data_IF_198386215872
#
_entry.id   IF_198386215872
#
_cell.length_a   1.000
_cell.length_b   1.000
_cell.length_c   1.000
_cell.angle_alpha   90.00
_cell.angle_beta   90.00
_cell.angle_gamma   90.00
#
_symmetry.space_group_name_H-M   'P 1'
#
loop_
_entity.id
_entity.type
_entity.pdbx_description
1 polymer ?
#
# COMPACT_ATOMS: atom_id res chain seq x y z
N UNK A 1 -32.48 -0.49 -22.14
CA UNK A 1 -31.19 -0.16 -21.28
C UNK A 1 -31.04 1.32 -20.35
N UNK A 2 -30.79 1.25 -19.37
CA UNK A 2 -30.74 2.25 -18.14
C UNK A 2 -29.47 2.48 -18.21
N UNK A 3 -28.42 2.94 -18.77
CA UNK A 3 -27.24 3.42 -18.53
C UNK A 3 -27.19 4.07 -16.65
N UNK A 4 -26.27 3.37 -15.93
CA UNK A 4 -25.84 3.51 -14.68
C UNK A 4 -24.09 4.30 -14.68
N UNK A 5 -24.47 5.42 -14.48
CA UNK A 5 -23.49 6.45 -14.16
C UNK A 5 -22.92 6.28 -12.67
N UNK A 6 -22.02 5.83 -12.20
CA UNK A 6 -21.49 5.98 -10.69
C UNK A 6 -21.64 7.36 -10.47
N UNK A 7 -22.08 7.89 -9.54
CA UNK A 7 -22.29 8.95 -8.56
C UNK A 7 -20.95 8.70 -8.03
N UNK A 8 -20.08 9.14 -8.50
CA UNK A 8 -18.62 9.95 -7.67
C UNK A 8 -18.80 11.39 -7.50
N UNK A 9 -19.89 11.85 -6.56
CA UNK A 9 -19.92 13.21 -6.37
C UNK A 9 -20.54 13.78 -4.60
N UNK A 10 -19.05 12.64 -3.81
CA UNK A 10 -18.61 13.09 -2.62
C UNK A 10 -17.44 14.29 -2.37
N UNK A 11 -18.02 15.66 -2.94
CA UNK A 11 -16.22 16.55 -3.03
C UNK A 11 -17.07 17.67 -2.70
N UNK A 12 -17.62 18.46 -2.49
CA UNK A 12 -18.17 19.96 -1.38
C UNK A 12 -19.47 19.65 -0.46
N UNK A 13 -19.22 19.60 0.69
CA UNK A 13 -20.14 20.07 1.39
C UNK A 13 -19.08 20.84 2.66
N UNK A 14 -18.70 21.64 2.29
CA UNK A 14 -18.34 23.16 3.49
C UNK A 14 -18.61 22.89 4.94
N UNK A 15 -18.68 21.94 5.95
CA UNK A 15 -19.56 21.75 7.10
C UNK A 15 -19.03 22.97 7.73
N UNK A 16 -19.32 23.78 7.72
CA UNK A 16 -19.87 25.01 8.61
C UNK A 16 -21.26 24.37 9.77
N UNK A 17 -20.78 24.36 11.39
CA UNK A 17 -21.73 24.22 12.54
C UNK A 17 -21.77 22.83 12.36
N UNK A 18 -20.90 22.47 13.82
CA UNK A 18 -21.18 21.12 14.50
C UNK A 18 -20.57 21.89 15.64
N UNK A 19 -21.39 22.40 16.45
CA UNK A 19 -20.70 23.28 17.56
C UNK A 19 -20.31 22.21 18.60
N UNK A 20 -19.52 21.55 18.89
CA UNK A 20 -19.35 19.93 19.69
C UNK A 20 -17.55 19.66 19.60
N UNK A 21 -16.70 20.31 19.57
CA UNK A 21 -15.50 20.20 19.38
C UNK A 21 -14.82 21.15 20.83
N UNK A 22 -14.69 19.74 21.79
CA UNK A 22 -13.25 20.10 22.66
C UNK A 22 -12.04 20.53 22.24
N UNK A 23 -11.82 21.83 22.37
CA UNK A 23 -10.35 22.22 22.12
C UNK A 23 -9.44 21.89 22.98
N UNK A 24 -8.97 20.36 23.80
CA UNK A 24 -8.08 20.50 24.50
C UNK A 24 -6.92 19.59 23.48
N UNK A 25 -5.86 20.97 23.51
CA UNK A 25 -4.44 20.59 22.87
C UNK A 25 -3.96 21.29 21.64
N UNK A 26 -4.62 22.67 21.28
CA UNK A 26 -3.67 23.66 20.97
C UNK A 26 -2.10 23.60 21.97
N UNK A 27 -1.37 22.62 21.81
CA UNK A 27 0.02 22.40 22.40
C UNK A 27 1.14 22.36 21.48
N UNK A 28 1.75 23.35 20.67
CA UNK A 28 3.34 23.04 20.04
C UNK A 28 3.77 21.96 20.88
N UNK A 29 4.59 20.40 20.04
CA UNK A 29 5.46 19.55 20.67
C UNK A 29 4.60 18.66 20.00
N UNK A 30 5.11 17.65 19.07
CA UNK A 30 4.70 16.63 19.04
C UNK A 30 3.88 15.70 19.91
N UNK A 31 2.75 15.66 20.13
CA UNK A 31 1.81 15.16 21.07
C UNK A 31 1.03 14.03 20.18
N UNK A 32 1.71 12.58 20.66
CA UNK A 32 1.59 11.81 20.07
C UNK A 32 -0.25 11.33 20.45
N UNK A 33 -0.90 11.18 19.40
CA UNK A 33 -2.91 10.93 19.29
C UNK A 33 -3.17 9.55 19.55
N UNK A 34 -4.15 9.75 21.00
CA UNK A 34 -4.56 8.72 21.56
C UNK A 34 -5.42 7.97 20.51
N UNK A 35 -5.86 6.84 20.50
CA UNK A 35 -6.33 5.77 19.96
C UNK A 35 -7.23 5.22 21.14
N UNK A 36 -8.80 5.27 21.02
CA UNK A 36 -9.71 4.83 21.91
C UNK A 36 -10.25 3.65 21.47
N UNK A 37 -11.02 2.44 22.50
CA UNK A 37 -11.60 1.41 22.08
C UNK A 37 -12.64 1.78 21.60
N UNK A 38 -12.99 1.36 19.97
CA UNK A 38 -14.01 0.94 19.47
C UNK A 38 -15.53 0.84 19.70
N UNK A 39 -15.41 -0.44 20.54
CA UNK A 39 -16.13 -1.41 21.24
C UNK A 39 -16.93 -0.32 22.71
N UNK A 40 -16.18 -0.08 23.32
CA UNK A 40 -16.14 0.75 24.19
C UNK A 40 -16.49 2.08 23.88
N UNK A 41 -16.15 2.91 23.14
CA UNK A 41 -17.21 4.05 22.48
C UNK A 41 -18.26 3.60 22.41
N UNK A 42 -18.86 2.05 21.15
CA UNK A 42 -20.33 1.81 20.91
C UNK A 42 -21.59 1.88 22.24
N UNK A 43 -20.68 1.88 24.08
CA UNK A 43 -21.37 1.57 24.72
C UNK A 43 -20.73 2.93 26.11
N UNK A 44 -20.51 4.30 25.23
CA UNK A 44 -20.59 4.97 25.83
C UNK A 44 -19.26 5.03 26.89
N UNK A 45 -18.31 4.16 26.64
CA UNK A 45 -16.92 4.05 27.77
C UNK A 45 -15.69 4.56 26.90
N UNK A 46 -15.34 5.79 27.53
CA UNK A 46 -13.72 6.03 26.84
C UNK A 46 -12.14 5.43 27.40
N UNK A 47 -12.36 4.03 26.65
CA UNK A 47 -10.85 3.72 27.20
C UNK A 47 -9.98 3.85 26.18
N UNK A 48 -8.67 4.41 26.10
CA UNK A 48 -7.59 4.16 25.46
C UNK A 48 -7.38 2.28 24.66
N UNK A 49 -7.14 2.31 23.74
CA UNK A 49 -6.88 0.94 22.74
C UNK A 49 -5.84 1.10 23.37
N UNK A 50 -4.55 1.07 24.07
CA UNK A 50 -3.00 0.70 24.35
C UNK A 50 -3.56 -0.30 25.35
N UNK A 51 -2.67 -1.67 25.44
CA UNK A 51 -3.06 -2.51 26.18
C UNK A 51 -4.74 -2.59 27.05
N UNK A 52 -5.70 -2.12 26.15
CA UNK A 52 -7.19 -2.76 26.59
C UNK A 52 -7.68 -4.01 26.16
N UNK A 53 -7.00 -4.64 25.55
CA UNK A 53 -7.54 -5.49 24.66
C UNK A 53 -7.99 -6.98 25.30
N UNK A 54 -7.29 -6.89 26.85
CA UNK A 54 -7.84 -8.68 27.61
C UNK A 54 -8.93 -7.84 28.73
N UNK A 55 -9.07 -6.65 29.32
CA UNK A 55 -9.73 -5.80 29.93
C UNK A 55 -10.96 -5.45 29.39
N UNK A 56 -11.11 -5.33 28.25
CA UNK A 56 -12.09 -4.72 27.09
C UNK A 56 -13.28 -6.01 28.06
N UNK A 57 -14.33 -5.07 28.53
CA UNK A 57 -15.64 -5.42 29.12
C UNK A 57 -16.67 -5.83 27.88
N UNK A 58 -16.26 -5.20 26.82
CA UNK A 58 -16.91 -5.32 25.66
C UNK A 58 -16.34 -6.06 24.61
N UNK A 59 -15.17 -6.78 24.48
CA UNK A 59 -14.68 -7.92 23.87
C UNK A 59 -15.42 -8.84 23.22
N UNK A 60 -16.54 -9.60 23.74
CA UNK A 60 -17.39 -10.42 23.11
C UNK A 60 -18.84 -10.27 22.80
N UNK A 61 -18.53 -8.65 23.18
CA UNK A 61 -20.20 -8.22 22.95
C UNK A 61 -20.64 -8.25 21.50
N UNK A 62 -22.08 -8.96 21.15
CA UNK A 62 -22.61 -9.25 19.82
C UNK A 62 -23.42 -8.07 19.68
N UNK A 63 -23.54 -7.33 19.78
CA UNK A 63 -24.71 -6.07 20.07
C UNK A 63 -24.41 -5.32 18.14
N UNK A 64 -25.49 -5.16 17.62
CA UNK A 64 -25.60 -4.28 16.33
C UNK A 64 -23.89 -3.18 16.14
N UNK A 65 -24.19 -2.06 17.13
CA UNK A 65 -22.71 -1.84 16.67
C UNK A 65 -21.79 -2.62 17.02
N UNK A 66 -21.53 -3.76 17.96
CA UNK A 66 -20.16 -3.63 17.92
C UNK A 66 -20.02 -4.90 16.63
N UNK A 67 -21.09 -5.53 16.10
CA UNK A 67 -20.78 -6.45 15.26
C UNK A 67 -20.18 -6.01 13.78
N UNK A 68 -20.81 -4.34 13.31
CA UNK A 68 -20.02 -3.74 12.39
C UNK A 68 -18.77 -3.37 12.90
N UNK A 69 -17.97 -3.39 13.94
CA UNK A 69 -16.65 -2.98 14.54
C UNK A 69 -16.26 -4.04 13.76
N UNK A 70 -16.36 -5.19 14.27
CA UNK A 70 -16.03 -6.91 14.18
C UNK A 70 -15.33 -6.81 12.31
N UNK A 71 -16.83 -6.80 11.38
CA UNK A 71 -16.67 -6.60 10.48
C UNK A 71 -15.99 -5.86 9.75
N UNK A 72 -15.90 -4.62 10.25
CA UNK A 72 -15.08 -3.40 9.38
C UNK A 72 -13.16 -4.07 9.19
N UNK A 73 -13.20 -4.67 10.83
CA UNK A 73 -12.01 -5.08 11.12
C UNK A 73 -11.05 -6.37 10.06
N UNK A 74 -12.52 -7.08 10.26
CA UNK A 74 -12.04 -8.35 8.50
C UNK A 74 -11.99 -7.61 7.24
N UNK A 75 -12.57 -6.50 7.25
CA UNK A 75 -12.21 -6.19 5.95
C UNK A 75 -10.96 -5.19 5.58
N UNK A 76 -10.32 -4.87 6.87
CA UNK A 76 -9.43 -4.29 6.76
C UNK A 76 -8.10 -4.86 7.17
N UNK A 77 -8.34 -5.94 7.67
CA UNK A 77 -7.06 -7.08 7.47
C UNK A 77 -7.14 -7.49 5.76
N UNK A 78 -8.18 -7.83 5.40
CA UNK A 78 -7.79 -8.20 3.79
C UNK A 78 -7.24 -7.46 2.87
N UNK A 79 -7.74 -5.71 3.05
CA UNK A 79 -7.29 -5.18 2.79
C UNK A 79 -5.59 -4.61 2.78
N UNK A 80 -4.90 -4.85 3.98
CA UNK A 80 -3.83 -4.90 4.37
C UNK A 80 -2.92 -5.97 3.16
N UNK A 81 -3.72 -7.22 3.19
CA UNK A 81 -2.96 -8.53 2.87
C UNK A 81 -2.72 -8.27 1.53
N UNK A 82 -4.00 -7.20 0.45
CA UNK A 82 -3.84 -7.21 -0.86
C UNK A 82 -2.81 -6.22 -0.98
N UNK A 83 -2.58 -5.24 -0.27
CA UNK A 83 -1.56 -3.78 -0.41
C UNK A 83 -0.06 -4.76 -0.49
N UNK A 84 0.01 -5.53 0.56
CA UNK A 84 1.35 -6.20 0.47
C UNK A 84 2.06 -7.32 -0.51
N UNK A 85 0.92 -7.73 -1.35
CA UNK A 85 0.73 -8.44 -2.18
C UNK A 85 1.22 -7.52 -3.35
N UNK A 86 0.50 -5.98 -3.34
CA UNK A 86 0.84 -5.56 -4.32
C UNK A 86 1.91 -4.52 -4.19
N UNK A 87 2.73 -4.54 -3.39
CA UNK A 87 4.22 -4.40 -3.16
C UNK A 87 5.12 -5.21 -3.01
N UNK A 88 4.78 -6.49 -2.92
CA UNK A 88 5.87 -7.70 -3.39
C UNK A 88 5.93 -7.50 -4.71
N UNK A 89 7.38 -6.92 -4.90
CA UNK A 89 7.88 -7.15 -6.84
C UNK A 89 7.74 -8.58 -7.63
N UNK A 90 6.40 -8.49 -7.69
CA UNK A 90 6.40 -9.82 -9.23
C UNK A 90 7.53 -9.64 -9.98
N UNK A 91 8.17 -11.03 -10.35
CA UNK A 91 9.68 -10.82 -11.46
C UNK A 91 9.60 -10.74 -12.33
N UNK A 92 9.92 -9.14 -12.27
CA UNK A 92 9.91 -7.80 -13.60
C UNK A 92 11.00 -8.86 -14.54
N UNK A 93 12.00 -9.08 -13.50
CA UNK A 93 13.11 -9.74 -14.48
C UNK A 93 13.09 -11.26 -15.31
N UNK A 94 11.38 -11.68 -14.98
CA UNK A 94 11.42 -12.98 -15.65
C UNK A 94 10.55 -12.91 -17.10
N UNK A 95 10.03 -11.50 -16.99
CA UNK A 95 9.04 -10.96 -18.09
C UNK A 95 9.67 -10.23 -19.33
N UNK A 96 11.47 -9.80 -19.05
CA UNK A 96 11.87 -9.11 -19.44
C UNK A 96 12.85 -10.17 -20.33
N UNK A 97 13.15 -11.37 -20.11
CA UNK A 97 13.94 -12.17 -20.69
C UNK A 97 12.79 -12.72 -22.22
N UNK A 98 11.71 -12.83 -21.50
CA UNK A 98 10.83 -13.39 -23.30
C UNK A 98 10.72 -12.39 -24.02
N UNK A 99 10.89 -10.80 -23.83
CA UNK A 99 10.58 -9.81 -24.20
C UNK A 99 12.37 -9.76 -25.50
N UNK A 100 13.34 -9.75 -24.96
CA UNK A 100 14.87 -9.70 -25.62
C UNK A 100 14.97 -10.40 -26.55
N UNK A 101 14.41 -12.03 -26.16
CA UNK A 101 14.55 -13.22 -27.55
C UNK A 101 14.54 -12.49 -28.66
N UNK A 102 12.78 -11.80 -28.39
CA UNK A 102 12.39 -11.68 -29.69
C UNK A 102 12.78 -10.78 -30.83
N UNK A 103 14.12 -10.15 -30.08
CA UNK A 103 14.53 -9.17 -30.61
C UNK A 103 15.69 -9.01 -32.04
N UNK A 104 16.59 -10.63 -31.50
CA UNK A 104 18.21 -10.54 -32.31
C UNK A 104 17.97 -11.33 -33.29
N UNK A 105 16.31 -12.11 -34.17
CA UNK A 105 16.58 -12.71 -35.01
C UNK A 105 16.80 -12.47 -36.44
N UNK A 106 17.56 -11.48 -36.47
CA UNK A 106 17.86 -10.47 -37.98
C UNK A 106 19.50 -10.68 -37.76
N UNK A 107 20.08 -11.97 -38.55
CA UNK A 107 21.27 -11.98 -38.48
C UNK A 107 21.45 -10.99 -40.04
N UNK A 108 22.82 -10.74 -40.35
CA UNK A 108 23.03 -11.01 -41.62
C UNK A 108 24.78 -10.88 -41.59
N UNK A 109 25.69 -12.22 -42.12
CA UNK A 109 26.88 -11.91 -43.11
C UNK A 109 27.14 -10.85 -43.56
N UNK A 110 28.16 -10.33 -43.56
CA UNK A 110 29.33 -9.91 -44.67
C UNK A 110 30.67 -10.54 -44.47
N UNK A 111 31.15 -10.94 -45.06
CA UNK A 111 32.78 -11.28 -45.15
C UNK A 111 33.83 -11.06 -45.92
N UNK A 112 35.15 -11.03 -45.65
CA UNK A 112 36.10 -11.03 -46.13
C UNK A 112 36.95 -9.66 -47.09
N UNK A 113 38.02 -9.18 -46.93
CA UNK A 113 39.18 -10.23 -46.83
C UNK A 113 40.63 -9.65 -46.55
N UNK A 114 41.26 -10.12 -46.22
CA UNK A 114 43.12 -10.33 -46.43
C UNK A 114 43.88 -9.39 -46.48
N UNK A 115 44.62 -9.14 -45.70
CA UNK A 115 46.32 -9.71 -46.42
C UNK A 115 47.40 -9.07 -45.10
N UNK A 116 48.10 -10.26 -44.96
CA UNK A 116 49.98 -10.55 -44.88
C UNK A 116 50.89 -9.34 -43.48
N UNK A 117 50.91 -10.51 -43.12
CA UNK A 117 52.41 -10.58 -42.61
C UNK A 117 53.53 -9.89 -41.49
N UNK A 118 53.89 -10.26 -41.07
CA UNK A 118 55.70 -10.63 -40.06
C UNK A 118 56.03 -9.37 -39.43
N UNK A 119 55.87 -9.38 -37.75
CA UNK A 119 57.99 -9.42 -37.61
C UNK A 119 57.78 -8.28 -36.52
N UNK A 120 58.64 -8.49 -36.09
CA UNK A 120 59.88 -7.64 -34.81
C UNK A 120 59.54 -7.37 -33.16
N UNK A 121 60.18 -8.28 -32.70
CA UNK A 121 60.41 -7.95 -31.13
C UNK A 121 61.44 -6.62 -31.07
N UNK A 122 61.49 -6.15 -29.90
CA UNK A 122 62.19 -6.15 -28.73
C UNK A 122 62.03 -4.95 -27.48
N UNK A 123 63.23 -5.19 -26.83
CA UNK A 123 62.70 -4.71 -25.16
C UNK A 123 63.90 -3.47 -24.94
N UNK A 124 63.44 -2.59 -24.27
CA UNK A 124 64.04 -1.72 -23.48
C UNK A 124 64.94 -0.38 -23.37
N UNK A 125 64.43 0.16 -22.47
CA UNK A 125 65.20 1.23 -21.94
C UNK A 125 64.40 1.97 -20.66
#
# INVERSE_FOLDING_TARGET
>A
MLRFEPFNAFSALNVAAVSGFNTDTLKTGTQKRVYYCQRCLNHDRLEPRKNHKCECAYANCSCPKCILVEKRRVLNTQLHELEDVSESPINLEHVKKEVDDIYNDNGDDNGSSSEHSAGGRIKGG
#
